data_IF_610431199514
#
_entry.id   IF_610431199514
#
_cell.length_a   1.000
_cell.length_b   1.000
_cell.length_c   1.000
_cell.angle_alpha   90.00
_cell.angle_beta   90.00
_cell.angle_gamma   90.00
#
_symmetry.space_group_name_H-M   'P 1'
#
loop_
_entity.id
_entity.type
_entity.pdbx_description
1 polymer ?
#
# COMPACT_ATOMS: atom_id res chain seq x y z
N UNK A 1 12.93 4.27 -2.88
CA UNK A 1 12.41 2.89 -3.06
C UNK A 1 12.55 1.84 -1.78
N UNK A 2 11.16 1.58 -1.44
CA UNK A 2 11.48 0.66 0.05
C UNK A 2 10.58 -0.79 -0.65
N UNK A 3 11.28 -1.91 -0.72
CA UNK A 3 10.57 -3.33 -1.21
C UNK A 3 10.43 -4.33 -0.46
N UNK A 4 9.64 -4.33 0.22
CA UNK A 4 8.87 -5.28 1.66
C UNK A 4 8.91 -6.66 1.27
N UNK A 5 10.12 -7.61 1.69
CA UNK A 5 10.03 -8.60 1.44
C UNK A 5 10.22 -10.08 2.45
N UNK A 6 9.22 -10.90 1.80
CA UNK A 6 9.26 -11.81 3.30
C UNK A 6 10.07 -13.38 3.34
N UNK A 7 8.83 -13.80 1.89
CA UNK A 7 8.92 -15.36 1.65
C UNK A 7 10.24 -15.22 0.79
N UNK A 8 11.02 -16.02 0.59
CA UNK A 8 12.47 -16.36 0.22
C UNK A 8 13.27 -14.97 -0.86
N UNK A 9 13.64 -14.19 0.42
CA UNK A 9 14.32 -12.61 0.37
C UNK A 9 15.59 -12.74 -0.59
N UNK A 10 16.40 -13.95 -0.71
CA UNK A 10 17.51 -14.37 -0.89
C UNK A 10 17.67 -14.38 -2.79
N UNK A 11 16.50 -14.49 -3.30
CA UNK A 11 16.76 -14.47 -4.79
C UNK A 11 16.37 -13.22 -5.19
N UNK A 12 15.09 -12.59 -4.83
CA UNK A 12 14.48 -11.41 -4.59
C UNK A 12 15.64 -10.49 -4.60
N UNK A 13 16.18 -10.34 -3.09
CA UNK A 13 17.11 -9.27 -2.92
C UNK A 13 18.65 -9.72 -3.92
N UNK A 14 19.20 -10.59 -4.61
CA UNK A 14 19.85 -11.05 -5.31
C UNK A 14 19.52 -10.22 -6.58
N UNK A 15 18.29 -10.48 -7.13
CA UNK A 15 17.87 -10.29 -8.42
C UNK A 15 17.67 -8.44 -8.51
N UNK A 16 17.57 -7.87 -7.52
CA UNK A 16 17.06 -6.27 -7.31
C UNK A 16 18.70 -5.91 -7.31
N UNK A 17 19.15 -5.80 -6.75
CA UNK A 17 20.71 -5.61 -5.94
C UNK A 17 20.46 -4.44 -5.13
N UNK A 18 21.72 -3.17 -5.89
CA UNK A 18 21.21 -2.16 -5.54
C UNK A 18 20.40 -1.21 -6.24
N UNK A 19 19.66 -1.82 -7.24
CA UNK A 19 18.88 -0.96 -8.46
C UNK A 19 19.34 -0.92 -9.64
N UNK A 20 20.72 -0.88 -9.70
CA UNK A 20 21.24 -0.41 -10.59
C UNK A 20 20.38 -0.69 -12.43
N UNK A 21 20.35 -1.33 -12.50
CA UNK A 21 18.85 -1.97 -13.73
C UNK A 21 18.22 -0.70 -14.18
N UNK A 22 17.60 -0.24 -12.92
CA UNK A 22 16.81 1.07 -13.31
C UNK A 22 16.85 2.49 -12.84
N UNK A 23 18.56 2.45 -12.66
CA UNK A 23 18.65 3.69 -12.42
C UNK A 23 18.40 4.33 -10.56
N UNK A 24 18.35 2.85 -9.91
CA UNK A 24 17.59 2.93 -8.09
C UNK A 24 19.14 3.03 -7.63
N UNK A 25 20.66 3.65 -8.08
CA UNK A 25 21.60 3.12 -7.48
C UNK A 25 22.20 4.47 -6.84
N UNK A 26 21.58 5.42 -6.62
CA UNK A 26 22.31 6.73 -6.11
C UNK A 26 22.40 6.78 -4.87
N UNK A 27 23.80 7.55 -4.52
CA UNK A 27 24.39 7.49 -2.82
C UNK A 27 23.05 7.97 -2.17
N UNK A 28 21.97 8.62 -1.80
CA UNK A 28 20.76 9.22 -1.35
C UNK A 28 19.46 9.19 -1.45
N UNK A 29 19.01 7.89 -2.72
CA UNK A 29 18.29 7.52 -3.04
C UNK A 29 18.37 5.97 -3.73
N UNK A 30 17.26 5.43 -4.12
CA UNK A 30 17.80 3.76 -4.65
C UNK A 30 16.26 2.80 -4.51
N UNK A 31 17.05 1.39 -4.32
CA UNK A 31 16.09 0.60 -3.54
C UNK A 31 16.77 0.08 -2.59
N UNK A 32 15.83 -0.01 -1.71
CA UNK A 32 16.06 -0.84 -0.05
C UNK A 32 15.31 -1.91 -0.08
N UNK A 33 15.61 -3.20 0.15
CA UNK A 33 15.19 -4.78 0.45
C UNK A 33 14.70 -4.30 1.92
N UNK A 34 13.58 -4.05 2.37
CA UNK A 34 12.89 -4.01 3.60
C UNK A 34 12.05 -5.76 4.03
N UNK A 35 13.24 -6.57 4.78
CA UNK A 35 12.69 -7.73 5.54
C UNK A 35 12.22 -7.76 6.93
N UNK A 36 11.37 -8.41 7.62
CA UNK A 36 10.95 -8.45 8.91
C UNK A 36 12.27 -8.83 9.81
N UNK A 37 12.27 -8.21 10.83
CA UNK A 37 13.85 -8.14 11.91
C UNK A 37 12.63 -8.24 13.09
N UNK A 38 13.87 -9.07 13.49
CA UNK A 38 13.72 -9.08 15.55
C UNK A 38 14.22 -8.24 15.99
N UNK A 39 13.21 -6.93 16.56
CA UNK A 39 13.84 -6.32 17.15
C UNK A 39 13.71 -6.67 18.76
N UNK A 40 14.61 -6.07 19.59
CA UNK A 40 15.11 -6.81 21.32
C UNK A 40 14.06 -7.41 21.61
N UNK A 41 12.62 -6.65 21.27
CA UNK A 41 10.94 -7.16 22.41
C UNK A 41 10.15 -7.75 21.44
N UNK A 42 10.47 -8.59 20.56
CA UNK A 42 10.23 -9.68 19.29
C UNK A 42 8.73 -9.27 18.04
N UNK A 43 9.84 -8.29 17.47
CA UNK A 43 9.31 -8.44 16.47
C UNK A 43 9.06 -9.59 15.54
N UNK A 44 7.93 -9.87 15.25
CA UNK A 44 7.50 -11.24 13.95
C UNK A 44 7.62 -11.02 12.63
N UNK A 45 7.32 -12.11 12.35
CA UNK A 45 7.05 -11.61 10.48
C UNK A 45 6.40 -10.94 10.38
N UNK A 46 5.81 -9.99 9.31
CA UNK A 46 4.59 -9.22 8.78
C UNK A 46 3.64 -9.94 8.66
N UNK A 47 2.70 -9.47 9.79
CA UNK A 47 1.52 -10.40 9.86
C UNK A 47 0.52 -9.62 8.89
N UNK A 48 0.40 -8.76 8.34
CA UNK A 48 -0.56 -8.35 7.55
C UNK A 48 0.40 -7.31 6.65
N UNK A 49 -0.47 -7.01 5.03
CA UNK A 49 -0.09 -5.88 4.27
C UNK A 49 0.28 -4.66 5.17
N UNK A 50 -0.46 -3.52 5.68
CA UNK A 50 -0.63 -2.84 7.16
C UNK A 50 1.03 -3.28 7.98
N UNK A 51 0.78 -3.76 8.75
CA UNK A 51 2.19 -4.17 9.35
C UNK A 51 2.96 -4.13 8.76
N UNK A 52 3.53 -4.75 7.44
CA UNK A 52 4.47 -4.68 6.71
C UNK A 52 5.10 -3.38 6.62
N UNK A 53 3.96 -2.35 6.40
CA UNK A 53 4.33 -0.75 6.03
C UNK A 53 4.31 0.09 8.05
N UNK A 54 3.52 -0.53 9.08
CA UNK A 54 4.16 -0.40 9.80
C UNK A 54 5.32 -0.15 10.90
N UNK A 55 5.89 -1.65 10.50
CA UNK A 55 7.78 -2.24 11.19
C UNK A 55 8.22 -1.05 10.39
N UNK A 56 7.93 -0.89 9.41
CA UNK A 56 9.12 0.27 8.15
C UNK A 56 8.70 1.63 8.33
N UNK A 57 8.19 2.20 9.13
CA UNK A 57 7.71 3.90 9.44
C UNK A 57 8.97 4.27 10.06
N UNK A 58 9.77 3.74 10.40
CA UNK A 58 11.21 4.59 10.72
C UNK A 58 11.70 4.70 9.64
N UNK A 59 11.88 3.64 8.51
CA UNK A 59 12.35 4.01 7.50
C UNK A 59 11.49 5.29 6.12
N UNK A 60 10.75 5.22 6.84
CA UNK A 60 9.72 6.09 5.98
C UNK A 60 10.05 7.29 6.25
N UNK A 61 10.09 7.56 7.37
CA UNK A 61 10.65 8.69 8.19
C UNK A 61 12.02 9.25 8.07
N UNK A 62 12.64 8.61 7.82
CA UNK A 62 14.08 9.58 7.17
C UNK A 62 14.18 10.38 5.94
N UNK A 63 12.99 10.09 5.18
CA UNK A 63 12.87 10.77 3.80
C UNK A 63 12.32 12.23 4.13
N UNK A 64 11.06 12.14 5.22
CA UNK A 64 9.97 13.30 5.86
C UNK A 64 9.24 13.44 4.88
N UNK A 65 8.51 12.08 4.04
CA UNK A 65 7.64 12.45 2.68
C UNK A 65 6.47 12.92 3.22
N UNK A 66 5.21 13.93 2.36
CA UNK A 66 4.59 14.38 2.70
C UNK A 66 3.51 13.27 2.04
N UNK A 67 3.49 12.36 0.86
CA UNK A 67 2.90 11.40 0.60
C UNK A 67 3.57 10.29 0.24
N UNK A 68 3.40 8.90 0.03
CA UNK A 68 3.52 7.77 -0.02
C UNK A 68 2.40 6.90 -1.03
N UNK A 69 3.66 6.25 -2.02
CA UNK A 69 3.13 5.67 -2.81
C UNK A 69 3.38 4.45 -2.68
N UNK A 70 2.07 3.29 -2.00
CA UNK A 70 2.10 1.75 -1.85
C UNK A 70 1.87 1.33 -3.49
N UNK A 71 2.58 0.16 -3.29
CA UNK A 71 2.16 -0.39 -4.40
C UNK A 71 2.33 -2.20 -4.17
N UNK A 72 1.66 -2.98 -4.76
CA UNK A 72 1.26 -4.80 -5.03
C UNK A 72 2.39 -4.60 -5.74
N UNK A 73 2.89 -6.04 -5.29
CA UNK A 73 4.10 -6.30 -5.96
C UNK A 73 4.13 -7.43 -7.30
N UNK A 74 2.99 -7.64 -7.25
CA UNK A 74 2.07 -8.49 -8.19
C UNK A 74 1.85 -7.85 -9.90
N UNK A 75 1.92 -6.76 -9.43
CA UNK A 75 1.04 -5.45 -9.61
C UNK A 75 1.98 -5.23 -11.44
N UNK A 76 1.50 -5.59 -12.62
CA UNK A 76 1.94 -5.53 -14.02
C UNK A 76 1.03 -3.97 -14.44
N UNK A 77 1.56 -2.85 -14.32
CA UNK A 77 0.59 -2.04 -14.83
C UNK A 77 1.46 -1.06 -15.06
N UNK A 78 1.58 -0.17 -16.28
CA UNK A 78 1.88 1.19 -16.45
C UNK A 78 1.23 2.15 -16.55
N UNK A 79 1.10 2.92 -15.49
CA UNK A 79 0.83 4.38 -15.35
C UNK A 79 1.62 5.54 -15.25
N UNK A 80 0.85 6.70 -14.93
CA UNK A 80 1.27 7.80 -14.72
C UNK A 80 0.92 8.44 -13.07
N UNK A 81 1.78 7.72 -11.89
CA UNK A 81 1.84 8.53 -10.66
C UNK A 81 1.38 9.70 -10.31
N UNK A 82 2.48 10.63 -11.44
CA UNK A 82 2.26 11.94 -11.05
C UNK A 82 0.78 12.88 -11.12
N UNK A 83 -0.38 12.08 -11.75
CA UNK A 83 -1.23 11.96 -11.75
C UNK A 83 -2.45 12.04 -10.99
N UNK A 84 -1.90 11.03 -10.79
CA UNK A 84 -2.37 10.25 -9.11
C UNK A 84 -2.25 11.42 -8.12
N UNK A 85 -0.97 11.86 -7.81
CA UNK A 85 -0.62 12.20 -6.67
C UNK A 85 -1.63 14.18 -6.71
N UNK A 86 -1.45 14.23 -8.49
CA UNK A 86 -2.13 15.65 -8.71
C UNK A 86 -3.49 15.94 -8.00
N UNK A 87 -4.30 14.36 -8.52
CA UNK A 87 -5.47 14.24 -7.91
C UNK A 87 -5.46 14.75 -6.22
N UNK A 88 -4.65 13.92 -6.22
CA UNK A 88 -4.53 13.28 -4.48
C UNK A 88 -4.51 14.95 -3.50
N UNK A 89 -4.02 15.79 -4.34
CA UNK A 89 -3.60 17.19 -3.71
C UNK A 89 -4.78 18.02 -4.10
N UNK A 90 -4.90 17.41 -5.11
CA UNK A 90 -6.66 18.65 -5.59
C UNK A 90 -7.67 18.27 -4.53
N UNK A 91 -7.69 16.96 -4.15
CA UNK A 91 -9.03 16.76 -3.60
C UNK A 91 -8.68 16.63 -2.04
N UNK A 92 -7.35 16.77 -1.65
CA UNK A 92 -6.76 16.95 -0.39
C UNK A 92 -7.50 15.75 0.42
N UNK A 93 -7.07 14.63 -0.04
CA UNK A 93 -7.13 13.45 0.28
C UNK A 93 -6.61 12.97 1.23
N UNK A 94 -6.91 11.84 1.96
CA UNK A 94 -6.32 10.87 3.06
C UNK A 94 -5.69 10.12 2.58
N UNK A 95 -6.36 9.16 1.63
CA UNK A 95 -6.17 8.01 0.82
C UNK A 95 -7.00 8.48 -0.69
N UNK A 96 -5.90 8.28 -1.92
CA UNK A 96 -6.44 7.82 -3.33
C UNK A 96 -6.03 6.46 -3.50
N UNK A 97 -7.18 5.56 -4.45
CA UNK A 97 -7.12 4.39 -4.50
C UNK A 97 -7.38 4.58 -6.21
N UNK A 98 -6.17 3.94 -6.69
CA UNK A 98 -6.30 3.63 -8.22
C UNK A 98 -7.71 2.35 -8.47
N UNK A 99 -8.26 2.29 -9.15
CA UNK A 99 -9.02 1.83 -9.55
C UNK A 99 -9.63 1.51 -10.89
N UNK A 100 -10.00 -0.03 -11.42
CA UNK A 100 -10.34 -0.79 -12.69
C UNK A 100 -11.64 -1.02 -12.36
N UNK A 101 -12.29 -0.68 -13.32
CA UNK A 101 -13.78 -1.15 -14.20
C UNK A 101 -13.82 -2.51 -14.48
N UNK A 102 -14.36 -3.59 -13.66
CA UNK A 102 -14.66 -5.22 -14.01
C UNK A 102 -15.95 -5.22 -14.02
N UNK A 103 -15.97 -6.53 -14.67
CA UNK A 103 -17.43 -7.25 -14.75
C UNK A 103 -17.96 -7.63 -13.34
N UNK A 104 -19.46 -7.04 -12.79
CA UNK A 104 -20.14 -7.63 -11.68
C UNK A 104 -19.19 -9.32 -11.43
N UNK A 105 -19.37 -10.42 -11.94
CA UNK A 105 -18.92 -11.59 -11.78
C UNK A 105 -17.83 -11.61 -11.08
N UNK A 106 -16.50 -10.93 -11.73
CA UNK A 106 -15.36 -10.26 -11.11
C UNK A 106 -15.08 -9.69 -10.27
N UNK A 107 -16.15 -8.37 -9.90
CA UNK A 107 -15.55 -7.52 -9.13
C UNK A 107 -16.07 -9.12 -7.05
N UNK A 108 -16.37 -10.21 -7.11
CA UNK A 108 -16.34 -10.31 -6.18
C UNK A 108 -14.68 -11.28 -5.61
N UNK A 109 -13.91 -10.48 -6.13
CA UNK A 109 -12.58 -10.98 -6.32
C UNK A 109 -11.76 -10.28 -5.71
N UNK A 110 -12.09 -8.86 -5.93
CA UNK A 110 -11.35 -7.95 -5.50
C UNK A 110 -12.00 -6.72 -4.68
N UNK A 111 -11.09 -6.15 -4.17
CA UNK A 111 -11.42 -4.84 -3.29
C UNK A 111 -12.39 -3.99 -3.69
N UNK A 112 -13.77 -3.96 -3.35
CA UNK A 112 -14.84 -2.47 -4.25
C UNK A 112 -14.93 -1.58 -3.78
N UNK A 113 -14.62 -0.17 -4.01
CA UNK A 113 -15.00 0.73 -3.43
C UNK A 113 -16.50 1.19 -4.47
N UNK A 114 -16.90 1.85 -3.59
CA UNK A 114 -18.66 2.71 -3.63
C UNK A 114 -18.76 3.51 -3.30
N UNK A 115 -18.68 4.40 -4.57
CA UNK A 115 -18.33 6.09 -4.49
C UNK A 115 -19.58 7.15 -4.96
N UNK A 116 -19.08 8.06 -4.31
CA UNK A 116 -20.09 9.46 -4.75
C UNK A 116 -19.85 9.52 -6.42
N UNK A 117 -20.85 10.64 -6.89
CA UNK A 117 -20.07 11.06 -7.98
C UNK A 117 -19.38 12.22 -8.18
N UNK A 118 -18.97 13.01 -6.80
CA UNK A 118 -17.63 13.47 -6.98
C UNK A 118 -15.98 12.47 -6.74
N UNK A 119 -16.32 11.39 -7.00
CA UNK A 119 -15.29 10.32 -6.63
C UNK A 119 -15.24 10.11 -5.43
N UNK A 120 -15.52 10.84 -4.60
CA UNK A 120 -15.41 10.52 -3.13
C UNK A 120 -15.65 9.22 -2.34
N UNK A 121 -14.89 8.43 -1.86
CA UNK A 121 -15.03 6.95 -1.36
C UNK A 121 -16.25 6.74 0.44
N UNK A 122 -17.55 6.55 -0.37
CA UNK A 122 -18.13 6.47 0.72
C UNK A 122 -18.31 5.00 2.01
N UNK A 123 -17.69 3.62 1.17
CA UNK A 123 -17.67 2.84 1.38
C UNK A 123 -16.33 1.55 0.39
N UNK A 124 -15.68 0.99 1.36
CA UNK A 124 -14.50 -0.31 0.77
C UNK A 124 -15.19 -1.29 0.82
N UNK A 125 -15.51 -2.70 0.34
CA UNK A 125 -15.78 -3.95 0.93
C UNK A 125 -14.96 -4.94 0.01
N UNK A 126 -14.02 -5.56 0.99
CA UNK A 126 -13.09 -6.75 1.10
C UNK A 126 -13.77 -7.47 -0.17
N UNK A 127 -13.57 -8.05 -1.23
CA UNK A 127 -13.89 -9.83 -1.86
C UNK A 127 -15.45 -9.60 -1.76
N UNK A 128 -16.08 -9.09 -2.03
CA UNK A 128 -18.17 -9.04 -1.45
C UNK A 128 -18.65 -10.06 -2.44
N UNK A 129 -19.14 -10.54 -1.46
CA UNK A 129 -20.35 -12.30 -2.14
C UNK A 129 -21.16 -11.49 -3.28
N UNK A 130 -21.64 -9.78 -2.55
CA UNK A 130 -22.20 -9.42 -3.92
C UNK A 130 -22.19 -7.77 -3.72
N UNK A 131 -21.03 -7.55 -4.62
CA UNK A 131 -20.64 -6.15 -4.95
C UNK A 131 -21.30 -5.41 -5.48
N UNK A 132 -21.38 -3.99 -4.97
CA UNK A 132 -22.85 -3.01 -5.34
C UNK A 132 -22.18 -1.69 -6.50
N UNK A 133 -21.06 -2.34 -6.92
CA UNK A 133 -19.84 -1.55 -7.84
C UNK A 133 -18.91 -2.47 -8.69
N UNK A 134 -18.65 -1.95 -9.70
CA UNK A 134 -17.77 -2.55 -10.63
C UNK A 134 -16.36 -1.99 -10.39
N UNK A 135 -15.96 -0.93 -9.70
CA UNK A 135 -14.59 -0.21 -9.59
C UNK A 135 -13.91 -1.00 -8.15
N UNK A 136 -13.36 -1.71 -8.77
CA UNK A 136 -12.43 -2.43 -8.35
C UNK A 136 -10.86 -2.30 -7.85
N UNK A 137 -10.56 -2.11 -6.84
CA UNK A 137 -9.20 -1.95 -6.32
C UNK A 137 -7.89 -2.24 -7.13
N UNK A 138 -6.91 -1.85 -7.55
CA UNK A 138 -5.69 -2.05 -8.31
C UNK A 138 -4.73 -2.70 -7.15
N UNK A 139 -4.88 -1.89 -6.02
CA UNK A 139 -3.89 -2.61 -5.04
C UNK A 139 -2.59 -0.86 -5.09
N UNK A 140 -3.17 -0.27 -5.90
CA UNK A 140 -2.26 1.36 -5.63
C UNK A 140 -3.14 2.61 -4.93
N UNK A 141 -1.99 2.89 -4.11
CA UNK A 141 -2.41 3.81 -3.28
C UNK A 141 -1.56 4.80 -3.07
N UNK A 142 -2.47 6.00 -3.04
CA UNK A 142 -1.49 7.25 -2.52
C UNK A 142 -1.56 8.07 -1.58
N UNK A 143 -1.50 7.66 0.19
CA UNK A 143 -1.64 8.49 1.32
C UNK A 143 -0.77 9.69 1.15
N UNK A 144 -2.07 10.62 2.15
CA UNK A 144 -1.12 11.41 3.04
C UNK A 144 -0.13 11.03 4.05
N UNK A 145 1.34 10.72 4.25
CA UNK A 145 1.73 10.50 4.86
C UNK A 145 1.21 10.64 6.53
N UNK A 146 0.66 11.46 6.84
CA UNK A 146 0.56 11.71 8.41
C UNK A 146 -1.14 11.18 8.85
N UNK A 147 -1.92 10.86 7.85
CA UNK A 147 -3.03 10.57 7.97
C UNK A 147 -2.56 8.28 8.31
N UNK A 148 -2.10 8.27 6.91
CA UNK A 148 -1.50 6.58 7.06
C UNK A 148 -0.78 6.30 8.73
N UNK A 149 0.54 7.14 8.69
CA UNK A 149 1.03 6.59 9.94
C UNK A 149 0.42 6.73 11.31
N UNK A 150 -1.17 7.33 11.25
CA UNK A 150 -2.20 7.54 12.51
C UNK A 150 -2.84 5.63 12.17
N UNK A 151 -3.25 5.73 11.28
CA UNK A 151 -4.21 4.71 11.40
C UNK A 151 -3.10 3.53 11.45
N UNK A 152 -2.24 3.38 10.97
CA UNK A 152 -1.34 1.92 10.59
C UNK A 152 -0.72 1.61 12.12
N UNK A 153 -0.86 3.18 13.35
CA UNK A 153 -0.70 2.80 14.49
C UNK A 153 -1.81 2.43 15.41
N UNK A 154 -3.03 2.95 14.85
CA UNK A 154 -4.34 2.04 15.59
C UNK A 154 -4.22 1.16 15.37
N UNK A 155 -4.11 0.88 14.46
CA UNK A 155 -4.31 -0.88 13.68
C UNK A 155 -3.15 -1.59 14.68
N UNK A 156 -2.15 -1.25 14.36
CA UNK A 156 -1.32 -2.08 14.94
C UNK A 156 -1.85 -2.54 16.63
N UNK A 157 -2.51 -1.71 17.20
CA UNK A 157 -3.04 -1.80 18.89
C UNK A 157 -4.29 -2.70 18.62
N UNK A 158 -5.19 -2.42 17.85
CA UNK A 158 -6.46 -3.08 17.62
C UNK A 158 -6.67 -4.28 17.95
N UNK A 159 -7.47 -5.02 18.81
CA UNK A 159 -7.49 -6.44 19.42
C UNK A 159 -8.17 -7.21 18.07
N UNK A 160 -7.50 -7.71 17.65
CA UNK A 160 -8.68 -9.11 16.50
C UNK A 160 -8.26 -8.24 15.06
N UNK A 161 -7.35 -7.34 14.61
CA UNK A 161 -6.86 -6.75 13.72
C UNK A 161 -5.93 -8.21 12.85
N UNK A 162 -6.13 -8.04 11.65
CA UNK A 162 -5.16 -9.18 10.80
C UNK A 162 -3.92 -8.40 10.12
N UNK A 163 -4.11 -6.50 10.52
CA UNK A 163 -3.58 -5.90 10.06
C UNK A 163 -3.45 -5.96 8.37
N UNK A 164 -4.31 -5.90 7.73
CA UNK A 164 -4.59 -6.02 6.19
C UNK A 164 -5.16 -4.77 5.85
N UNK A 165 -4.69 -4.05 4.66
CA UNK A 165 -5.00 -2.97 4.54
C UNK A 165 -6.53 -2.63 3.94
N UNK A 166 -7.07 -4.02 3.09
CA UNK A 166 -8.08 -4.39 2.21
C UNK A 166 -8.89 -4.47 3.56
N UNK A 167 -9.12 -5.30 4.23
CA UNK A 167 -9.84 -5.79 5.76
C UNK A 167 -10.10 -4.64 7.33
N UNK A 168 -8.71 -4.01 7.59
CA UNK A 168 -8.61 -3.47 8.52
C UNK A 168 -8.16 -1.53 8.47
N UNK A 169 -7.20 -1.50 7.30
CA UNK A 169 -7.01 -0.20 6.92
C UNK A 169 -7.95 0.68 6.17
N UNK A 170 -8.71 0.45 4.86
CA UNK A 170 -9.56 1.04 4.25
C UNK A 170 -10.73 0.82 4.43
N UNK A 171 -11.64 0.55 5.11
CA UNK A 171 -12.47 0.39 5.55
C UNK A 171 -13.23 1.17 6.53
#
# INVERSE_FOLDING_TARGET
>A
VGILTQYQPLVLNEYIGNGQPWDLDSMHSGVNCLSPYQAVDGADWYSGTANAIYQNINYIERYNPEYVVILSGDHIYKMDYNKMLEYHKEKNAACTIAVIDVSLEEASRFGILNTNEDGSIYEFEEKPAHPKSTNASMGIYIFSWKELKKYLTEDEFKEGSSHDFGKDVLP
#
